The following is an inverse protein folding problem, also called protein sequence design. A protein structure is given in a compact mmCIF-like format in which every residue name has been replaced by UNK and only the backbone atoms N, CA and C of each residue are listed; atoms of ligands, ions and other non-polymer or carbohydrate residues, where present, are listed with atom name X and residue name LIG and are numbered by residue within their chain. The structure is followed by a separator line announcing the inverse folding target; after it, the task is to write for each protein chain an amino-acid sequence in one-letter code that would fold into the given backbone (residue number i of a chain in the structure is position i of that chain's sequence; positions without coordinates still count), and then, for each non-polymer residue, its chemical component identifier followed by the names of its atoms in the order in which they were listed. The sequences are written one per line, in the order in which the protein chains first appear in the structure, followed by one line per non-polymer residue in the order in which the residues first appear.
data_IF_766425038455
#
_entry.id   IF_766425038455
#
_cell.length_a   1.000
_cell.length_b   1.000
_cell.length_c   1.000
_cell.angle_alpha   90.00
_cell.angle_beta   90.00
_cell.angle_gamma   90.00
#
_symmetry.space_group_name_H-M   'P 1'
#
loop_
_entity.id
_entity.type
_entity.pdbx_description
1 polymer ?
#
# COMPACT_ATOMS: atom_id res chain seq x y z
N UNK A 1 10.55 -11.31 1.94
CA UNK A 1 9.20 -11.48 2.00
C UNK A 1 8.86 -10.28 0.95
N UNK A 2 8.35 -10.16 -0.65
CA UNK A 2 7.78 -9.04 -1.19
C UNK A 2 6.46 -9.25 -1.66
N UNK A 3 5.52 -8.32 -1.37
CA UNK A 3 4.33 -8.29 -1.85
C UNK A 3 3.65 -7.31 -2.03
N UNK A 4 2.82 -7.52 -3.63
CA UNK A 4 2.49 -6.43 -4.38
C UNK A 4 1.36 -5.41 -3.53
N UNK A 5 1.84 -4.12 -3.51
CA UNK A 5 0.84 -3.43 -3.08
C UNK A 5 -0.20 -2.49 -4.13
N UNK A 6 -1.00 -1.64 -3.30
CA UNK A 6 -1.93 -0.84 -4.40
C UNK A 6 -1.69 -0.60 -5.17
N UNK A 7 -2.21 0.30 -6.69
CA UNK A 7 -2.18 0.93 -7.51
C UNK A 7 -3.07 2.38 -6.62
N UNK A 8 -2.05 3.37 -6.70
CA UNK A 8 -2.76 4.52 -5.83
C UNK A 8 -4.03 5.42 -6.46
N UNK A 9 -5.01 5.11 -7.28
CA UNK A 9 -5.65 5.54 -7.93
C UNK A 9 -6.99 6.24 -7.71
N UNK A 10 -7.27 5.91 -6.80
CA UNK A 10 -8.65 6.00 -5.52
C UNK A 10 -8.78 5.64 -3.97
N UNK A 11 -9.66 5.90 -3.77
CA UNK A 11 -10.18 6.02 -2.24
C UNK A 11 -9.85 4.68 -1.88
N UNK A 12 -8.95 4.06 -0.51
CA UNK A 12 -8.96 2.69 -0.70
C UNK A 12 -9.48 1.83 0.12
N UNK A 13 -10.20 0.75 -0.65
CA UNK A 13 -11.06 -0.01 0.10
C UNK A 13 -10.71 -1.50 0.70
N UNK A 14 -11.86 -2.30 0.78
CA UNK A 14 -11.65 -3.44 2.22
C UNK A 14 -10.77 -4.32 1.16
N UNK A 15 -11.14 -4.29 0.41
CA UNK A 15 -10.18 -5.23 -0.87
C UNK A 15 -8.24 -4.92 -0.88
N UNK A 16 -8.23 -3.41 -0.84
CA UNK A 16 -7.31 -2.89 -0.44
C UNK A 16 -6.11 -3.23 1.38
N UNK A 17 -7.24 -3.04 1.88
CA UNK A 17 -6.82 -3.41 3.32
C UNK A 17 -6.70 -5.24 3.98
N UNK A 18 -7.55 -5.68 3.26
CA UNK A 18 -7.77 -7.30 3.37
C UNK A 18 -6.02 -8.27 3.25
N UNK A 19 -5.31 -7.61 1.98
CA UNK A 19 -3.97 -8.48 1.88
C UNK A 19 -3.30 -7.58 2.86
N UNK A 20 -2.88 -6.38 3.25
CA UNK A 20 -2.30 -5.98 4.19
C UNK A 20 -2.17 -6.57 5.11
N UNK A 21 -3.52 -6.91 5.80
CA UNK A 21 -4.02 -7.64 7.15
C UNK A 21 -3.06 -9.09 7.07
N UNK A 22 -3.34 -9.81 5.98
CA UNK A 22 -3.47 -11.32 6.19
C UNK A 22 -1.35 -11.34 5.90
N UNK A 23 -0.88 -10.46 5.10
CA UNK A 23 0.37 -10.60 4.62
C UNK A 23 0.84 -9.70 6.18
N UNK A 24 0.35 -9.18 6.59
CA UNK A 24 0.97 -8.26 8.25
C UNK A 24 0.60 -9.62 9.47
N UNK A 25 -0.06 -10.53 9.52
CA UNK A 25 0.00 -11.47 9.94
C UNK A 25 1.02 -12.65 9.43
N UNK A 26 1.17 -12.76 8.28
CA UNK A 26 2.07 -13.90 7.99
C UNK A 26 3.75 -12.99 8.31
N UNK A 27 4.03 -12.04 8.34
CA UNK A 27 5.36 -11.07 8.50
C UNK A 27 5.29 -11.49 10.15
N UNK A 28 4.69 -10.78 10.77
CA UNK A 28 4.43 -11.47 12.04
C UNK A 28 5.30 -12.89 12.58
N UNK A 29 4.20 -13.50 11.68
CA UNK A 29 4.51 -15.78 11.80
C UNK A 29 6.27 -15.54 11.32
N UNK A 30 6.45 -15.43 10.57
CA UNK A 30 7.74 -15.38 10.00
C UNK A 30 8.73 -14.75 11.13
N UNK A 31 8.73 -13.47 11.26
CA UNK A 31 9.80 -12.81 12.69
C UNK A 31 9.81 -13.50 14.04
N UNK A 32 8.36 -14.77 14.32
CA UNK A 32 8.90 -15.18 15.26
C UNK A 32 9.29 -16.82 15.45
N UNK A 33 10.16 -16.73 13.99
CA UNK A 33 10.48 -18.21 13.58
C UNK A 33 12.06 -17.59 13.08
N UNK A 34 12.37 -16.92 12.56
CA UNK A 34 13.48 -16.06 11.72
C UNK A 34 13.90 -14.87 12.57
N UNK A 35 15.37 -15.00 12.41
CA UNK A 35 15.89 -13.99 13.48
C UNK A 35 15.61 -12.44 12.58
N UNK A 36 15.90 -12.69 11.18
CA UNK A 36 15.67 -11.36 10.32
C UNK A 36 14.71 -11.84 9.51
N UNK A 37 13.60 -10.84 9.04
CA UNK A 37 12.86 -11.11 8.00
C UNK A 37 12.60 -9.84 7.19
N UNK A 38 13.29 -9.51 6.22
CA UNK A 38 13.24 -8.03 5.62
C UNK A 38 11.35 -8.21 5.02
N UNK A 39 10.94 -7.16 4.57
CA UNK A 39 9.58 -7.16 4.05
C UNK A 39 9.23 -5.89 3.00
N UNK A 40 9.20 -5.84 1.54
CA UNK A 40 8.95 -4.91 1.03
C UNK A 40 7.96 -4.92 0.02
N UNK A 41 6.98 -4.03 0.65
CA UNK A 41 5.71 -3.59 -0.40
C UNK A 41 5.44 -2.17 -1.59
N UNK A 42 6.10 -2.61 -2.39
CA UNK A 42 5.42 -1.25 -3.42
C UNK A 42 4.47 -0.39 -3.19
N UNK A 43 4.76 0.76 -3.98
CA UNK A 43 3.01 1.33 -3.95
C UNK A 43 3.07 1.77 -5.87
N UNK A 44 2.59 1.32 -6.84
CA UNK A 44 2.29 1.29 -7.73
C UNK A 44 1.64 2.77 -8.16
N UNK A 45 2.26 4.07 -8.22
CA UNK A 45 2.03 5.26 -8.63
C UNK A 45 2.07 5.80 -9.82
N UNK A 46 2.57 4.93 -10.62
CA UNK A 46 2.47 4.92 -12.39
C UNK A 46 1.41 4.01 -13.13
N UNK A 47 0.56 4.37 -13.47
CA UNK A 47 -0.59 3.04 -14.23
C UNK A 47 -1.57 4.38 -14.83
N UNK A 48 -2.56 3.33 -16.00
CA UNK A 48 -2.93 4.28 -16.73
C UNK A 48 -4.20 5.05 -15.76
N UNK A 49 -4.73 4.03 -14.94
CA UNK A 49 -5.80 3.91 -14.34
C UNK A 49 -5.70 5.32 -12.91
N UNK A 50 -4.14 5.55 -13.23
CA UNK A 50 -3.99 6.85 -12.47
C UNK A 50 -3.96 8.36 -13.23
N UNK A 51 -3.39 8.03 -14.74
CA UNK A 51 -3.15 9.00 -15.37
C UNK A 51 -5.12 9.25 -15.69
N UNK A 52 -5.80 8.35 -15.83
CA UNK A 52 -7.66 8.34 -16.03
C UNK A 52 -8.07 9.06 -15.23
N UNK A 53 -7.96 8.71 -13.48
CA UNK A 53 -8.87 9.52 -12.83
C UNK A 53 -7.86 10.33 -12.76
N UNK A 54 -6.65 10.91 -12.27
CA UNK A 54 -6.03 12.29 -12.54
C UNK A 54 -7.22 13.15 -13.67
N UNK A 55 -6.40 12.87 -14.90
CA UNK A 55 -7.71 13.44 -15.70
C UNK A 55 -8.99 13.87 -15.35
N UNK A 56 -9.96 13.06 -14.62
CA UNK A 56 -11.42 13.07 -14.67
C UNK A 56 -11.50 13.71 -13.44
N UNK A 57 -10.30 14.00 -12.18
CA UNK A 57 -10.16 14.59 -11.02
C UNK A 57 -9.87 16.00 -11.49
N UNK A 58 -9.55 16.59 -12.68
CA UNK A 58 -8.74 17.68 -12.42
C UNK A 58 -7.79 18.15 -11.89
N UNK A 59 -6.76 16.90 -11.34
CA UNK A 59 -5.46 17.36 -10.72
C UNK A 59 -4.54 16.62 -11.05
N UNK A 60 -3.43 17.03 -10.60
CA UNK A 60 -2.15 16.56 -10.75
C UNK A 60 -2.07 14.85 -10.62
N UNK A 61 -1.41 13.76 -11.55
CA UNK A 61 -0.92 12.40 -10.72
C UNK A 61 -0.27 13.08 -9.54
N UNK A 62 0.35 13.54 -9.26
CA UNK A 62 1.06 13.38 -7.61
C UNK A 62 0.27 13.88 -6.37
N UNK A 63 -1.25 15.11 -7.08
CA UNK A 63 -1.50 14.96 -5.88
C UNK A 63 -2.61 13.94 -5.92
N UNK A 64 -2.81 13.52 -6.57
CA UNK A 64 -3.95 12.23 -6.67
C UNK A 64 -3.25 10.80 -5.90
N UNK A 65 -1.64 10.55 -6.13
CA UNK A 65 -1.25 9.32 -5.89
C UNK A 65 -0.69 9.30 -4.47
N UNK A 66 -0.47 11.11 -3.87
CA UNK A 66 0.12 11.49 -2.34
C UNK A 66 -1.07 10.88 -1.56
N UNK A 67 -2.27 12.04 -2.14
CA UNK A 67 -3.72 11.25 -1.14
C UNK A 67 -3.98 10.01 -0.94
N UNK A 68 -3.89 9.66 -2.07
CA UNK A 68 -4.29 7.94 -1.87
C UNK A 68 -2.85 7.05 -0.98
N UNK A 69 -1.78 7.58 -0.96
CA UNK A 69 -0.54 6.69 -0.53
C UNK A 69 -1.28 7.43 0.91
N UNK A 70 -1.86 8.39 1.24
CA UNK A 70 -1.79 8.74 2.59
C UNK A 70 -2.92 8.34 3.45
N UNK A 71 -3.93 8.24 2.70
CA UNK A 71 -5.47 7.26 3.04
C UNK A 71 -5.07 6.17 2.95
N UNK A 72 -4.28 5.40 2.41
CA UNK A 72 -3.70 3.75 2.26
C UNK A 72 -3.07 3.60 3.64
N UNK A 73 -2.19 4.15 4.19
CA UNK A 73 -1.42 4.59 5.63
C UNK A 73 -2.45 4.56 6.52
N UNK A 74 -3.07 5.38 6.68
CA UNK A 74 -4.12 5.50 7.46
C UNK A 74 -4.83 4.40 8.13
N UNK A 75 -5.30 4.17 6.83
CA UNK A 75 -6.15 2.54 7.15
C UNK A 75 -5.30 1.46 7.39
N UNK A 76 -4.16 1.32 7.25
CA UNK A 76 -3.51 0.10 7.59
C UNK A 76 -2.73 0.17 8.85
N UNK A 77 -2.69 1.68 9.22
CA UNK A 77 -2.17 1.84 10.67
C UNK A 77 -3.15 1.54 11.41
N UNK A 78 -4.27 1.97 11.62
CA UNK A 78 -5.73 2.09 11.85
C UNK A 78 -5.53 0.33 12.34
N UNK A 79 -5.74 -0.72 11.59
CA UNK A 79 -5.78 -1.77 11.17
C UNK A 79 -4.93 -2.35 12.48
N UNK A 80 -4.07 -1.43 12.80
CA UNK A 80 -2.50 -2.14 13.67
C UNK A 80 -1.42 -3.08 13.01
N UNK A 81 -1.83 -2.90 11.33
CA UNK A 81 -0.63 -3.69 10.29
C UNK A 81 1.20 -3.06 10.63
N UNK A 82 2.32 -3.46 10.60
CA UNK A 82 3.24 -3.23 10.60
C UNK A 82 3.54 -2.88 9.27
N UNK A 83 4.45 -1.54 9.15
CA UNK A 83 5.11 -0.83 7.91
C UNK A 83 5.72 -2.24 7.33
N UNK A 84 6.09 -2.07 5.82
CA UNK A 84 7.26 -2.48 5.21
C UNK A 84 8.06 -2.34 5.63
N UNK A 85 9.82 -3.26 5.52
CA UNK A 85 10.93 -2.34 6.05
C UNK A 85 11.48 -1.32 4.40
N UNK A 86 10.23 -1.84 3.31
CA UNK A 86 10.83 -1.18 2.47
C UNK A 86 9.66 -1.07 1.48
N UNK A 87 9.30 0.24 1.18
CA UNK A 87 8.22 1.01 0.39
C UNK A 87 8.33 1.62 -1.04
N UNK A 88 9.23 1.01 -2.22
CA UNK A 88 9.17 1.38 -2.89
C UNK A 88 8.59 2.66 -3.91
N UNK A 89 8.49 3.47 -5.07
CA UNK A 89 7.38 3.92 -5.12
C UNK A 89 7.73 3.41 -7.00
#
# INVERSE_FOLDING_TARGET
MYVCGPTVYDTPHLGNARPAVVFDILFRLLRSRYDDVTYARNLTDIDDKIMERAALNGVSIQALTNRTIAEYHEIVDALGCLRPTYSPR
#
